data_IF_609404055001
#
_entry.id   IF_609404055001
#
_cell.length_a   1.000
_cell.length_b   1.000
_cell.length_c   1.000
_cell.angle_alpha   90.00
_cell.angle_beta   90.00
_cell.angle_gamma   90.00
#
_symmetry.space_group_name_H-M   'P 1'
#
loop_
_entity.id
_entity.type
_entity.pdbx_description
1 polymer ?
#
# COMPACT_ATOMS: atom_id res chain seq x y z
N UNK A 1 10.16 40.30 5.49
CA UNK A 1 10.21 39.61 6.91
C UNK A 1 9.08 39.04 7.37
N UNK A 2 8.64 37.33 6.85
CA UNK A 2 9.40 36.75 7.13
C UNK A 2 9.09 35.71 5.91
N UNK A 3 9.98 34.71 5.34
CA UNK A 3 9.83 33.72 4.81
C UNK A 3 9.24 32.24 5.42
N UNK A 4 8.34 31.68 5.36
CA UNK A 4 8.02 30.35 5.64
C UNK A 4 8.15 29.43 4.09
N UNK A 5 9.10 29.44 3.92
CA UNK A 5 9.05 27.95 2.87
C UNK A 5 8.90 26.98 3.62
N UNK A 6 7.32 26.07 3.33
CA UNK A 6 6.99 24.85 3.77
C UNK A 6 7.80 23.81 2.76
N UNK A 7 8.90 23.28 3.05
CA UNK A 7 9.53 22.62 2.04
C UNK A 7 9.11 21.49 2.68
N UNK A 8 7.90 20.69 2.03
CA UNK A 8 7.53 19.36 2.76
C UNK A 8 8.15 18.12 1.45
N UNK A 9 9.51 18.02 0.68
CA UNK A 9 10.51 17.08 -0.04
C UNK A 9 9.95 16.07 1.16
N UNK A 10 9.12 15.64 0.57
CA UNK A 10 8.58 14.08 1.46
C UNK A 10 9.57 13.50 0.28
N UNK A 11 10.94 12.71 0.60
CA UNK A 11 11.56 11.80 -0.07
C UNK A 11 10.55 10.50 -0.46
N UNK A 12 10.95 10.69 -1.63
CA UNK A 12 10.48 9.40 -3.03
C UNK A 12 11.68 8.57 -2.10
N UNK A 13 11.21 7.58 -1.59
CA UNK A 13 11.82 6.38 -0.95
C UNK A 13 12.80 6.00 -1.49
N UNK A 14 13.81 5.74 -0.87
CA UNK A 14 15.14 5.07 -1.74
C UNK A 14 14.81 3.96 -1.46
N UNK A 15 14.27 3.27 -2.67
CA UNK A 15 14.00 1.96 -3.16
C UNK A 15 15.16 0.81 -3.16
N UNK A 16 15.54 0.78 -1.47
CA UNK A 16 16.36 -0.04 -1.26
C UNK A 16 17.21 -1.16 -1.74
N UNK A 17 17.55 -1.93 -1.77
CA UNK A 17 17.67 -3.11 -2.29
C UNK A 17 17.88 -4.15 -0.77
N UNK A 18 16.83 -4.93 -0.64
CA UNK A 18 16.70 -6.31 0.48
C UNK A 18 17.46 -7.16 0.14
N UNK A 19 18.84 -7.53 0.91
CA UNK A 19 19.26 -8.38 0.43
C UNK A 19 18.76 -9.84 1.35
N UNK A 20 18.04 -10.47 0.69
CA UNK A 20 17.35 -12.17 1.10
C UNK A 20 18.32 -13.64 1.26
N UNK A 21 18.63 -13.94 1.83
CA UNK A 21 20.07 -15.14 1.89
C UNK A 21 21.26 -14.42 0.88
N UNK A 22 21.49 -14.72 -0.63
CA UNK A 22 22.61 -14.42 -1.34
C UNK A 22 22.21 -13.75 -2.57
N UNK A 23 20.74 -13.14 -2.56
CA UNK A 23 19.84 -12.41 -3.42
C UNK A 23 19.42 -10.90 -3.09
N UNK A 24 19.68 -10.25 -3.77
CA UNK A 24 19.72 -8.76 -4.04
C UNK A 24 18.14 -8.64 -4.49
N UNK A 25 16.88 -8.08 -3.82
CA UNK A 25 15.75 -7.96 -4.53
C UNK A 25 15.20 -6.27 -4.02
N UNK A 26 14.40 -5.52 -5.11
CA UNK A 26 14.69 -4.07 -5.21
C UNK A 26 12.93 -4.12 -4.69
N UNK A 27 13.01 -3.55 -3.59
CA UNK A 27 11.47 -2.82 -3.19
C UNK A 27 11.34 -1.99 -4.30
N UNK A 28 9.81 -2.52 -4.68
CA UNK A 28 9.05 -2.08 -5.69
C UNK A 28 7.71 -1.12 -5.10
N UNK A 29 7.25 -1.03 -3.76
CA UNK A 29 6.49 -0.31 -3.26
C UNK A 29 6.74 -0.27 -1.73
N UNK A 30 6.73 0.30 -1.00
CA UNK A 30 6.81 0.54 0.44
C UNK A 30 5.67 0.20 0.90
N UNK A 31 5.57 0.07 2.12
CA UNK A 31 4.78 -0.44 3.03
C UNK A 31 3.61 0.70 3.21
N UNK A 32 4.10 2.02 3.37
CA UNK A 32 3.30 3.21 3.55
C UNK A 32 2.65 3.78 2.14
N UNK A 33 3.00 3.34 1.15
CA UNK A 33 2.71 3.10 -0.49
C UNK A 33 1.40 1.91 -0.23
N UNK A 34 1.44 0.92 -0.04
CA UNK A 34 0.92 -0.20 0.04
C UNK A 34 -0.27 -0.10 0.43
N UNK A 35 -0.15 0.63 2.04
CA UNK A 35 -1.28 0.63 2.93
C UNK A 35 -2.31 1.76 2.32
N UNK A 36 -1.40 2.94 2.33
CA UNK A 36 -2.65 4.26 1.75
C UNK A 36 -3.56 3.49 0.14
N UNK A 37 -3.06 2.23 -0.38
CA UNK A 37 -3.97 1.73 -1.47
C UNK A 37 -4.81 0.97 -1.51
N UNK A 38 -4.51 0.32 0.05
CA UNK A 38 -5.35 -0.63 0.12
C UNK A 38 -6.37 -0.13 0.81
N UNK A 39 -6.17 1.19 1.68
CA UNK A 39 -6.96 2.03 2.41
C UNK A 39 -8.06 2.52 1.88
N UNK A 40 -7.63 3.40 0.69
CA UNK A 40 -8.30 3.85 -0.38
C UNK A 40 -9.50 2.57 -0.90
N UNK A 41 -8.96 1.37 -1.26
CA UNK A 41 -9.87 0.33 -1.88
C UNK A 41 -10.84 -0.13 -1.49
N UNK A 42 -10.21 -0.24 0.59
CA UNK A 42 -11.81 -0.56 1.42
C UNK A 42 -12.60 0.75 1.42
N UNK A 43 -12.18 1.39 1.49
CA UNK A 43 -13.45 2.71 0.74
C UNK A 43 -13.93 3.02 -0.05
N UNK A 44 -13.41 2.30 -0.88
CA UNK A 44 -14.14 2.46 -2.44
C UNK A 44 -15.21 1.05 -2.14
N UNK A 45 -14.44 -0.37 -2.05
CA UNK A 45 -15.43 -0.89 -1.63
C UNK A 45 -16.59 -0.84 -0.88
N UNK A 46 -16.47 -0.70 0.32
CA UNK A 46 -17.76 0.04 1.37
C UNK A 46 -18.59 0.61 0.97
N UNK A 47 -18.14 1.82 -0.23
CA UNK A 47 -18.70 2.65 -0.84
C UNK A 47 -19.90 1.98 -1.80
N UNK A 48 -19.49 0.64 -2.44
CA UNK A 48 -19.94 0.23 -3.65
C UNK A 48 -20.97 -0.56 -3.44
N UNK A 49 -20.58 -1.14 -1.96
CA UNK A 49 -20.92 -2.69 -1.37
C UNK A 49 -22.42 -1.71 -0.06
N UNK A 50 -22.39 -0.51 -0.28
CA UNK A 50 -23.24 -0.39 0.98
C UNK A 50 -24.67 -0.73 0.74
N UNK A 51 -25.65 -1.19 1.59
CA UNK A 51 -26.51 -2.05 2.43
C UNK A 51 -26.62 -3.34 0.74
N UNK A 52 -25.58 -3.67 0.49
CA UNK A 52 -25.37 -5.12 -0.86
C UNK A 52 -24.50 -6.15 0.17
N UNK A 53 -25.07 -7.10 0.02
CA UNK A 53 -24.36 -8.17 0.20
C UNK A 53 -22.81 -8.44 -0.44
N UNK A 54 -21.77 -8.46 0.39
CA UNK A 54 -20.05 -8.51 -0.45
C UNK A 54 -19.72 -10.16 -0.08
N UNK A 55 -19.35 -10.73 -1.43
CA UNK A 55 -18.86 -11.65 -1.35
C UNK A 55 -17.28 -11.66 -1.77
N UNK A 56 -16.09 -11.97 -1.07
CA UNK A 56 -14.78 -11.83 -1.32
C UNK A 56 -14.02 -13.27 -2.11
N UNK A 57 -13.92 -13.41 -2.96
CA UNK A 57 -13.24 -14.41 -3.81
C UNK A 57 -11.58 -14.22 -3.55
N UNK A 58 -11.22 -15.04 -2.86
CA UNK A 58 -9.46 -15.10 -2.45
C UNK A 58 -8.70 -16.16 -3.29
N UNK A 59 -8.07 -15.45 -4.25
CA UNK A 59 -7.32 -17.00 -4.85
C UNK A 59 -5.97 -17.34 -4.37
N UNK A 60 -5.59 -18.69 -3.88
CA UNK A 60 -4.93 -18.45 -3.26
C UNK A 60 -3.79 -19.37 -3.92
N UNK A 61 -1.83 -19.35 -3.66
CA UNK A 61 -1.79 -18.94 -2.39
C UNK A 61 -1.35 -17.27 -1.79
N UNK A 62 -0.81 -16.32 -3.14
CA UNK A 62 -0.04 -15.50 -2.40
C UNK A 62 -1.09 -14.18 -2.35
N UNK A 63 -3.02 -14.08 -2.53
CA UNK A 63 -3.61 -13.11 -2.48
C UNK A 63 -3.74 -12.84 -0.96
N UNK A 64 -3.67 -14.22 0.03
CA UNK A 64 -4.17 -14.02 1.30
C UNK A 64 -3.68 -13.03 2.33
N UNK A 65 -2.41 -12.59 1.75
CA UNK A 65 -1.84 -11.24 2.70
C UNK A 65 -2.59 -10.22 2.17
N UNK A 66 -2.69 -9.88 0.88
CA UNK A 66 -3.44 -8.43 0.03
C UNK A 66 -5.23 -8.76 0.97
N UNK A 67 -5.77 -9.75 1.16
CA UNK A 67 -7.24 -9.95 1.15
C UNK A 67 -7.20 -9.82 2.75
N UNK A 68 -6.32 -10.27 3.67
CA UNK A 68 -6.25 -9.80 5.05
C UNK A 68 -5.99 -8.94 5.57
N UNK A 69 -4.79 -7.34 5.19
CA UNK A 69 -5.38 -5.97 4.98
C UNK A 69 -6.41 -5.49 4.62
N UNK A 70 -6.75 -6.07 3.36
CA UNK A 70 -7.97 -5.13 2.76
C UNK A 70 -9.42 -5.56 3.68
#
# INVERSE_FOLDING_TARGET
>A
MHSSSSNSNGNGSTLTNIVIGNKSMKVLLDEATLEERIAEMGAQITRDYAGKELVLVVVLKGSIMFAADL
#
